data_IF_341346297017
#
_entry.id   IF_341346297017
#
_cell.length_a   1.000
_cell.length_b   1.000
_cell.length_c   1.000
_cell.angle_alpha   90.00
_cell.angle_beta   90.00
_cell.angle_gamma   90.00
#
_symmetry.space_group_name_H-M   'P 1'
#
loop_
_entity.id
_entity.type
_entity.pdbx_description
1 polymer ?
#
# COMPACT_ATOMS: atom_id res chain seq x y z
N UNK A 1 -27.09 -3.41 -8.68
CA UNK A 1 -26.03 -1.86 -9.77
C UNK A 1 -25.22 -2.65 -10.37
N UNK A 2 -24.68 -3.18 -11.63
CA UNK A 2 -23.70 -3.34 -12.39
C UNK A 2 -22.82 -2.11 -12.54
N UNK A 3 -21.61 -1.99 -11.69
CA UNK A 3 -20.83 -0.61 -11.60
C UNK A 3 -20.26 -0.87 -13.00
N UNK A 4 -20.42 -0.17 -14.10
CA UNK A 4 -19.59 0.05 -15.07
C UNK A 4 -18.51 0.13 -14.92
N UNK A 5 -17.57 -0.34 -15.43
CA UNK A 5 -15.80 -0.17 -15.19
C UNK A 5 -15.50 0.73 -16.02
N UNK A 6 -14.86 1.49 -15.27
CA UNK A 6 -14.63 3.21 -15.54
C UNK A 6 -13.39 3.26 -16.96
N UNK A 7 -13.06 2.21 -16.75
CA UNK A 7 -11.57 2.20 -17.42
C UNK A 7 -11.49 0.92 -18.80
N UNK A 8 -11.56 1.57 -20.12
CA UNK A 8 -11.42 0.47 -21.33
C UNK A 8 -10.03 -0.33 -21.23
N UNK A 9 -9.06 -0.20 -20.50
CA UNK A 9 -8.09 -1.35 -20.46
C UNK A 9 -7.48 -0.61 -19.15
N UNK A 10 -6.36 -1.39 -19.25
CA UNK A 10 -5.45 -1.98 -17.65
C UNK A 10 -4.54 -0.91 -17.75
N UNK A 11 -3.86 -0.89 -18.89
CA UNK A 11 -2.89 0.68 -18.72
C UNK A 11 -3.05 1.88 -18.50
N UNK A 12 -4.99 2.47 -18.91
CA UNK A 12 -5.61 3.44 -18.07
C UNK A 12 -5.90 3.35 -16.99
N UNK A 13 -6.44 2.05 -16.71
CA UNK A 13 -6.68 1.60 -14.93
C UNK A 13 -5.29 2.18 -14.06
N UNK A 14 -3.91 1.36 -14.85
CA UNK A 14 -2.98 1.26 -13.73
C UNK A 14 -2.64 3.08 -13.55
N UNK A 15 -2.38 3.76 -14.90
CA UNK A 15 -1.95 5.04 -14.90
C UNK A 15 -2.79 6.16 -13.97
N UNK A 16 -4.54 6.06 -14.11
CA UNK A 16 -5.17 6.11 -12.98
C UNK A 16 -4.56 5.77 -11.20
N UNK A 17 -4.71 5.05 -10.98
CA UNK A 17 -4.13 4.40 -9.94
C UNK A 17 -3.12 4.89 -9.77
N UNK A 18 -2.31 4.52 -10.46
CA UNK A 18 -0.72 5.00 -9.86
C UNK A 18 0.00 6.48 -9.65
N UNK A 19 -1.10 7.43 -10.25
CA UNK A 19 -1.38 8.50 -10.10
C UNK A 19 -1.73 8.95 -8.66
N UNK A 20 -2.85 7.79 -8.54
CA UNK A 20 -4.24 8.08 -6.72
C UNK A 20 -2.64 8.05 -5.90
N UNK A 21 -1.79 7.18 -5.73
CA UNK A 21 -1.03 6.29 -5.23
C UNK A 21 0.02 7.38 -4.37
N UNK A 22 0.46 7.81 -5.81
CA UNK A 22 1.90 9.44 -5.36
C UNK A 22 0.31 10.12 -5.03
N UNK A 23 -0.28 10.37 -5.10
CA UNK A 23 -1.14 11.32 -4.28
C UNK A 23 -1.59 11.06 -2.86
N UNK A 24 -1.40 9.88 -2.51
CA UNK A 24 -1.39 9.10 -1.03
C UNK A 24 -0.98 9.94 0.12
N UNK A 25 -1.79 10.45 0.86
CA UNK A 25 -1.38 11.49 2.43
C UNK A 25 -0.82 10.85 3.10
N UNK A 26 0.78 11.47 3.36
CA UNK A 26 1.71 10.51 4.40
C UNK A 26 1.55 11.12 5.63
N UNK A 27 1.58 11.08 6.60
CA UNK A 27 1.88 11.74 7.85
C UNK A 27 3.83 12.18 7.83
N UNK A 28 3.73 12.87 8.69
CA UNK A 28 5.68 13.37 8.88
C UNK A 28 5.72 13.10 10.18
N UNK A 29 6.54 12.76 10.91
CA UNK A 29 7.05 13.04 11.97
C UNK A 29 9.35 13.26 12.19
N UNK A 30 8.97 14.66 12.83
CA UNK A 30 9.88 16.05 12.33
C UNK A 30 9.80 15.41 10.55
N UNK A 31 11.15 14.95 10.34
CA UNK A 31 11.67 14.72 8.61
C UNK A 31 11.85 13.43 7.98
N UNK A 32 11.05 12.72 9.12
CA UNK A 32 10.52 11.44 8.50
C UNK A 32 9.23 11.08 7.96
N UNK A 33 8.82 10.42 6.39
CA UNK A 33 7.82 10.18 6.57
C UNK A 33 7.11 9.14 6.81
N UNK A 34 5.96 8.86 7.26
CA UNK A 34 5.08 7.60 7.65
C UNK A 34 4.59 6.54 6.64
N UNK A 35 5.49 5.63 6.62
CA UNK A 35 5.12 4.54 5.29
C UNK A 35 3.83 3.57 5.39
N UNK A 36 2.84 3.70 6.91
CA UNK A 36 2.16 3.34 7.15
C UNK A 36 1.32 2.63 5.69
N UNK A 37 0.59 3.52 5.16
CA UNK A 37 -0.49 3.85 4.20
C UNK A 37 -0.25 2.60 3.03
N UNK A 38 1.19 3.01 2.64
CA UNK A 38 1.94 2.25 1.25
C UNK A 38 2.22 0.87 1.94
N UNK A 39 2.55 0.56 3.21
CA UNK A 39 2.83 -0.81 3.73
C UNK A 39 1.47 -1.43 3.60
N UNK A 40 0.40 -1.06 4.02
CA UNK A 40 -0.59 -1.49 4.54
C UNK A 40 -1.34 -1.91 2.25
N UNK A 41 -1.35 -1.14 2.03
CA UNK A 41 -1.15 -1.43 0.22
C UNK A 41 -0.43 -2.37 0.15
N UNK A 42 0.60 -3.20 0.33
CA UNK A 42 1.57 -3.69 -0.13
C UNK A 42 1.12 -5.16 1.24
N UNK A 43 0.62 -4.82 2.07
CA UNK A 43 -0.16 -6.24 2.75
C UNK A 43 -1.34 -6.60 1.97
N UNK A 44 -2.20 -5.64 1.61
CA UNK A 44 -3.35 -6.31 0.50
C UNK A 44 -3.03 -6.77 -0.42
N UNK A 45 -1.78 -6.26 -1.42
CA UNK A 45 -1.70 -7.15 -2.72
C UNK A 45 -0.97 -8.66 -2.51
N UNK A 46 -0.05 -8.73 -1.59
CA UNK A 46 0.47 -9.88 -0.60
C UNK A 46 -0.74 -10.54 -0.80
N UNK A 47 -1.81 -10.10 -0.18
CA UNK A 47 -2.80 -11.22 0.44
C UNK A 47 -3.95 -11.87 -1.24
N UNK A 48 -3.88 -10.91 -1.94
CA UNK A 48 -4.46 -11.10 -3.22
C UNK A 48 -3.28 -12.20 -4.08
N UNK A 49 -2.08 -12.34 -3.63
CA UNK A 49 -1.23 -12.90 -4.54
C UNK A 49 -0.70 -13.99 -4.11
N UNK A 50 -1.23 -14.24 -2.55
CA UNK A 50 -1.22 -15.48 -1.77
C UNK A 50 -2.23 -16.34 -1.81
N UNK A 51 -3.69 -15.82 -2.11
CA UNK A 51 -4.67 -16.46 -2.40
C UNK A 51 -5.18 -16.45 -0.74
N UNK A 52 -5.05 -15.16 0.15
CA UNK A 52 -5.83 -15.08 1.79
C UNK A 52 -6.98 -14.29 0.78
N UNK A 53 -7.31 -13.23 0.01
CA UNK A 53 -8.24 -12.56 -0.34
C UNK A 53 -8.74 -13.20 -1.69
N UNK A 54 -9.98 -13.65 -2.35
CA UNK A 54 -9.92 -13.94 -3.42
C UNK A 54 -11.09 -13.00 -3.70
N UNK A 55 -11.69 -12.38 -3.11
CA UNK A 55 -12.63 -11.27 -3.23
C UNK A 55 -12.25 -9.94 -3.13
N UNK A 56 -12.95 -8.49 -3.43
CA UNK A 56 -12.86 -7.40 -3.17
C UNK A 56 -13.55 -7.15 -1.71
N UNK A 57 -13.20 -7.96 -1.13
CA UNK A 57 -13.59 -8.15 0.52
C UNK A 57 -12.39 -8.42 1.68
N UNK A 58 -11.84 -7.27 2.25
CA UNK A 58 -10.37 -7.47 3.20
C UNK A 58 -10.70 -7.47 4.29
N UNK A 59 -11.61 -8.02 5.44
CA UNK A 59 -11.46 -8.62 6.56
C UNK A 59 -9.98 -7.95 7.48
N UNK A 60 -10.01 -7.46 8.43
CA UNK A 60 -8.90 -6.85 9.08
C UNK A 60 -8.67 -8.24 10.41
N UNK A 61 -8.16 -9.16 9.54
CA UNK A 61 -7.72 -10.58 10.95
C UNK A 61 -6.23 -11.11 10.81
N UNK A 62 -6.10 -11.46 11.41
CA UNK A 62 -4.39 -11.95 11.90
C UNK A 62 -3.47 -12.11 10.95
N UNK A 63 -4.13 -12.60 9.92
CA UNK A 63 -3.21 -12.79 8.80
C UNK A 63 -2.56 -11.64 7.84
N UNK A 64 -3.08 -10.09 7.89
CA UNK A 64 -3.44 -8.80 7.18
C UNK A 64 -2.70 -8.61 8.83
N UNK A 65 -2.71 -8.15 9.69
CA UNK A 65 -1.62 -7.75 10.74
C UNK A 65 -0.62 -8.18 10.84
N UNK A 66 -0.11 -9.42 10.68
CA UNK A 66 0.56 -10.45 10.47
C UNK A 66 1.61 -9.98 9.45
N UNK A 67 1.20 -10.04 7.93
CA UNK A 67 1.68 -9.05 7.11
C UNK A 67 2.21 -7.94 7.22
N UNK A 68 0.80 -6.94 7.65
CA UNK A 68 1.58 -5.83 8.08
C UNK A 68 2.56 -5.76 8.77
N UNK A 69 2.54 -5.86 9.82
CA UNK A 69 3.86 -6.19 11.12
C UNK A 69 4.79 -6.46 10.35
N UNK A 70 5.17 -7.16 9.30
CA UNK A 70 6.38 -8.02 9.01
C UNK A 70 6.75 -6.77 7.98
N UNK A 71 6.13 -6.44 7.33
CA UNK A 71 6.54 -5.34 6.29
C UNK A 71 6.78 -4.07 6.83
N UNK A 72 6.04 -3.61 7.73
CA UNK A 72 6.03 -2.56 8.11
C UNK A 72 7.91 -2.40 9.29
N UNK A 73 8.17 -3.58 9.76
CA UNK A 73 9.67 -3.79 10.04
C UNK A 73 10.90 -3.94 9.05
N UNK A 74 10.29 -4.39 7.83
CA UNK A 74 11.43 -4.54 6.71
C UNK A 74 11.58 -2.65 5.92
N UNK A 75 10.45 -1.70 5.95
CA UNK A 75 10.56 -0.64 5.86
C UNK A 75 11.11 0.30 6.52
N UNK A 76 10.92 -0.07 7.61
CA UNK A 76 11.09 1.25 8.51
C UNK A 76 12.46 0.79 9.60
N UNK A 77 13.38 -0.67 9.22
CA UNK A 77 14.92 -0.51 9.59
C UNK A 77 15.43 0.25 9.96
N UNK A 78 15.49 0.97 9.06
CA UNK A 78 16.48 2.33 8.88
C UNK A 78 15.85 3.58 10.01
N UNK A 79 14.28 3.53 10.35
CA UNK A 79 13.99 4.58 11.00
C UNK A 79 14.47 4.86 12.27
N UNK A 80 14.40 6.49 12.51
CA UNK A 80 14.65 6.80 14.33
C UNK A 80 13.54 6.39 15.40
N UNK A 81 12.51 6.19 14.40
CA UNK A 81 10.87 5.67 14.91
C UNK A 81 10.87 4.37 14.81
N UNK A 82 10.98 3.32 15.24
CA UNK A 82 11.25 1.76 15.65
C UNK A 82 9.58 1.48 15.60
N UNK A 83 9.10 2.46 16.30
CA UNK A 83 7.42 1.87 16.68
C UNK A 83 6.89 1.83 14.89
N UNK A 84 5.74 0.65 14.41
CA UNK A 84 5.28 0.33 13.24
C UNK A 84 3.66 1.13 14.48
N UNK A 85 3.66 2.15 13.24
CA UNK A 85 1.81 2.72 13.23
C UNK A 85 0.98 1.04 13.70
N UNK A 86 0.26 1.43 14.12
CA UNK A 86 -1.14 0.07 14.56
C UNK A 86 -1.81 0.55 12.60
N UNK A 87 -1.93 -0.87 12.53
CA UNK A 87 -2.77 -0.84 11.48
C UNK A 87 -4.14 -0.37 11.53
N UNK A 88 -4.84 -0.21 12.31
CA UNK A 88 -5.67 0.35 12.55
C UNK A 88 -5.87 1.70 11.63
N UNK A 89 -4.55 2.58 12.25
CA UNK A 89 -4.35 3.76 11.64
C UNK A 89 -4.72 4.38 10.34
N UNK A 90 -3.76 3.50 9.48
CA UNK A 90 -3.64 3.24 8.08
C UNK A 90 -5.33 2.47 7.41
N UNK A 91 -5.79 1.53 7.83
CA UNK A 91 -6.51 0.71 7.51
C UNK A 91 -8.03 2.22 7.58
N UNK A 92 -7.64 2.70 8.36
CA UNK A 92 -8.88 3.49 8.44
C UNK A 92 -8.87 4.80 7.50
N UNK A 93 -7.50 5.22 7.85
CA UNK A 93 -7.52 6.59 7.19
C UNK A 93 -7.33 6.56 5.72
N UNK A 94 -6.81 5.43 4.73
CA UNK A 94 -7.04 5.31 3.72
C UNK A 94 -7.97 5.64 2.76
N UNK A 95 -9.43 5.35 3.27
CA UNK A 95 -10.31 5.82 2.67
C UNK A 95 -10.67 7.14 2.41
N UNK A 96 -9.59 8.22 2.83
CA UNK A 96 -9.14 9.73 2.30
C UNK A 96 -8.57 9.78 0.76
N UNK A 97 -8.54 8.49 0.49
CA UNK A 97 -7.23 8.61 -0.87
C UNK A 97 -7.70 7.94 -1.65
N UNK A 98 -9.70 8.13 -1.90
CA UNK A 98 -10.90 7.76 -2.39
C UNK A 98 -10.32 6.90 -3.83
N UNK A 99 -9.78 5.51 -3.00
CA UNK A 99 -10.01 4.19 -3.47
C UNK A 99 -10.18 3.19 -2.95
N UNK A 100 -10.01 3.41 -1.36
CA UNK A 100 -10.46 2.20 -0.70
C UNK A 100 -11.60 2.72 0.48
N UNK A 101 -12.39 1.64 0.30
CA UNK A 101 -13.45 2.02 1.17
C UNK A 101 -14.05 0.91 2.75
N UNK A 102 -14.73 1.50 3.25
CA UNK A 102 -15.09 0.42 4.75
C UNK A 102 -16.09 0.59 4.81
N UNK A 103 -17.16 -0.86 5.01
CA UNK A 103 -18.32 -1.17 4.97
C UNK A 103 -18.46 -1.35 6.69
N UNK A 104 -19.30 -0.39 6.90
CA UNK A 104 -19.05 -0.58 8.84
C UNK A 104 -20.75 -0.28 8.98
N UNK A 105 -21.11 -0.53 10.32
CA UNK A 105 -22.40 -0.88 10.74
C UNK A 105 -22.49 0.65 11.90
N UNK A 106 -21.64 1.36 12.18
CA UNK A 106 -21.79 2.60 13.23
C UNK A 106 -21.20 3.35 12.64
N UNK A 107 -21.59 4.43 12.62
CA UNK A 107 -20.96 5.88 12.31
C UNK A 107 -20.30 6.16 13.89
N UNK A 108 -18.81 6.36 12.89
CA UNK A 108 -17.61 6.69 14.16
C UNK A 108 -17.98 8.95 14.09
N UNK A 109 -17.67 9.73 15.53
CA UNK A 109 -17.13 10.64 15.23
C UNK A 109 -16.39 11.04 14.36
N UNK A 110 -16.31 12.60 13.87
CA UNK A 110 -15.61 12.85 13.01
C UNK A 110 -14.15 13.57 13.56
N UNK A 111 -13.51 12.97 12.45
CA UNK A 111 -11.84 13.49 13.09
C UNK A 111 -11.30 12.28 14.01
N UNK A 112 -11.95 11.55 14.45
CA UNK A 112 -11.37 10.49 15.75
C UNK A 112 -11.28 8.82 14.55
N UNK A 113 -10.06 8.16 15.11
CA UNK A 113 -9.67 6.91 14.66
C UNK A 113 -9.57 5.96 15.68
N UNK A 114 -10.75 5.54 15.02
CA UNK A 114 -11.32 4.12 15.18
C UNK A 114 -10.01 3.42 16.10
N UNK A 115 -10.31 2.72 17.59
CA UNK A 115 -9.48 1.39 18.05
C UNK A 115 -9.31 0.35 16.95
N UNK A 116 -8.02 -0.58 17.32
CA UNK A 116 -8.15 -1.84 16.27
C UNK A 116 -9.54 -2.95 16.53
N UNK A 117 -9.78 -2.85 18.03
CA UNK A 117 -10.80 -3.49 18.53
C UNK A 117 -12.38 -3.68 17.90
N UNK A 118 -12.76 -1.90 18.09
CA UNK A 118 -13.73 -1.01 16.96
C UNK A 118 -13.69 -1.61 16.23
N UNK A 119 -12.58 -1.64 14.59
CA UNK A 119 -12.43 -1.93 13.47
C UNK A 119 -13.03 -3.63 13.56
N UNK A 120 -12.35 -4.29 13.92
CA UNK A 120 -13.12 -5.80 13.93
C UNK A 120 -14.13 -5.95 14.62
N UNK A 121 -14.78 -5.21 15.16
CA UNK A 121 -16.25 -5.91 15.80
C UNK A 121 -17.46 -4.57 14.71
N UNK A 122 -16.89 -3.68 14.07
CA UNK A 122 -17.76 -2.97 13.46
C UNK A 122 -17.60 -3.18 11.91
N UNK A 123 -16.70 -2.98 11.47
CA UNK A 123 -16.36 -3.02 9.75
C UNK A 123 -16.54 -4.34 9.51
N UNK A 124 -16.92 -4.66 8.32
CA UNK A 124 -17.43 -6.03 7.60
C UNK A 124 -16.32 -6.40 7.19
N UNK A 125 -16.02 -5.18 6.56
CA UNK A 125 -15.28 -5.62 5.31
C UNK A 125 -14.26 -4.02 4.95
N UNK A 126 -13.42 -3.76 4.50
CA UNK A 126 -12.26 -3.19 3.34
C UNK A 126 -12.78 -3.38 2.18
N UNK A 127 -12.67 -2.49 0.84
CA UNK A 127 -12.85 -2.82 -0.70
C UNK A 127 -12.11 -1.75 -1.15
N UNK A 128 -11.48 -2.50 -2.37
CA UNK A 128 -10.80 -1.52 -3.49
C UNK A 128 -12.24 -0.94 -4.16
N UNK A 129 -11.96 0.03 -5.12
CA UNK A 129 -12.64 0.17 -6.21
C UNK A 129 -12.76 -0.77 -7.27
N UNK A 130 -13.88 -1.27 -7.76
CA UNK A 130 -13.89 -1.68 -8.59
C UNK A 130 -12.95 -2.14 -9.46
N UNK A 131 -12.86 -1.29 -10.39
CA UNK A 131 -11.28 -1.54 -11.41
C UNK A 131 -10.05 -1.39 -10.75
N UNK A 132 -9.85 -1.42 -9.71
CA UNK A 132 -8.64 -1.60 -8.96
C UNK A 132 -8.62 -2.85 -8.97
N UNK A 133 -9.77 -3.48 -8.26
CA UNK A 133 -9.62 -4.75 -8.05
C UNK A 133 -9.26 -5.67 -9.56
N UNK A 134 -10.07 -5.67 -10.58
CA UNK A 134 -9.93 -6.20 -11.63
C UNK A 134 -8.43 -6.10 -11.94
N UNK A 135 -7.81 -4.57 -12.06
CA UNK A 135 -6.30 -4.57 -12.51
C UNK A 135 -5.54 -5.61 -11.64
N UNK A 136 -5.90 -5.49 -10.32
CA UNK A 136 -5.05 -6.48 -9.10
C UNK A 136 -5.60 -8.13 -9.51
N UNK A 137 -6.30 -8.22 -10.28
CA UNK A 137 -6.76 -9.37 -10.78
C UNK A 137 -5.22 -10.06 -11.81
N UNK A 138 -4.65 -9.46 -12.69
CA UNK A 138 -3.76 -9.87 -13.52
C UNK A 138 -2.43 -9.70 -12.60
N UNK A 139 -2.01 -11.32 -12.76
CA UNK A 139 -0.68 -11.27 -12.25
C UNK A 139 0.60 -10.25 -12.20
N UNK A 140 0.72 -9.76 -13.77
CA UNK A 140 1.24 -8.57 -14.41
C UNK A 140 1.49 -7.35 -14.23
N UNK A 141 -0.02 -6.95 -13.73
CA UNK A 141 -0.70 -5.72 -13.65
C UNK A 141 -0.35 -5.09 -11.63
N UNK A 142 -0.42 -6.76 -11.26
CA UNK A 142 -0.26 -6.30 -9.98
C UNK A 142 1.23 -6.41 -9.72
N UNK A 143 1.94 -6.99 -10.28
CA UNK A 143 3.20 -6.59 -9.96
C UNK A 143 3.79 -5.88 -10.20
N UNK A 144 3.29 -5.37 -11.17
CA UNK A 144 4.10 -4.00 -11.72
C UNK A 144 3.46 -2.82 -10.94
N UNK A 145 2.21 -3.00 -10.13
CA UNK A 145 1.48 -1.54 -9.18
C UNK A 145 2.34 -1.83 -7.61
N UNK A 146 2.77 -3.56 -7.34
CA UNK A 146 3.31 -3.78 -6.35
C UNK A 146 4.79 -2.75 -6.05
N UNK A 147 5.68 -2.82 -7.47
CA UNK A 147 6.69 -2.31 -7.72
C UNK A 147 6.66 -1.22 -7.21
N UNK A 148 5.85 -0.55 -8.38
CA UNK A 148 5.67 1.11 -8.17
C UNK A 148 5.27 1.81 -6.51
N UNK A 149 4.46 1.15 -5.84
CA UNK A 149 4.50 1.02 -4.82
C UNK A 149 5.55 1.33 -4.39
N UNK A 150 6.77 0.16 -3.95
CA UNK A 150 7.65 0.04 -3.63
C UNK A 150 8.68 1.28 -3.63
N UNK A 151 8.95 1.57 -5.04
CA UNK A 151 9.59 2.14 -5.84
C UNK A 151 9.50 4.10 -5.35
N UNK A 152 8.04 4.48 -5.65
CA UNK A 152 8.22 5.60 -5.17
C UNK A 152 7.20 5.94 -3.83
N UNK A 153 7.20 4.90 -2.74
CA UNK A 153 6.86 5.27 -1.26
C UNK A 153 7.37 4.76 -0.68
N UNK A 154 8.17 3.68 -1.05
CA UNK A 154 8.82 3.07 0.29
C UNK A 154 10.31 2.87 0.19
N UNK A 155 11.05 3.32 -0.60
CA UNK A 155 12.05 3.48 -1.12
C UNK A 155 12.74 4.82 -0.27
N UNK A 156 13.67 5.33 0.11
CA UNK A 156 14.50 6.44 0.38
C UNK A 156 14.65 6.69 -0.88
N UNK A 157 14.36 8.11 -1.32
CA UNK A 157 15.47 8.10 -2.53
C UNK A 157 17.08 8.24 -2.38
N UNK A 158 17.07 8.63 -1.30
CA UNK A 158 18.75 8.54 -0.88
C UNK A 158 18.85 6.78 -1.54
N UNK A 159 18.28 5.51 -1.18
CA UNK A 159 18.92 4.54 -1.20
C UNK A 159 19.11 3.65 -2.62
N UNK A 160 17.80 3.67 -3.12
CA UNK A 160 17.70 3.50 -4.91
C UNK A 160 19.19 4.36 -5.69
N UNK A 161 18.45 5.72 -5.13
CA UNK A 161 19.66 6.47 -5.73
C UNK A 161 20.95 6.36 -5.47
N UNK A 162 21.34 6.38 -4.65
CA UNK A 162 22.61 5.37 -4.12
C UNK A 162 23.11 4.17 -4.73
N UNK A 163 22.12 3.12 -4.70
CA UNK A 163 22.71 2.08 -5.36
C UNK A 163 22.31 2.06 -7.11
N UNK A 164 21.87 2.32 -7.94
CA UNK A 164 21.68 2.66 -8.71
C UNK A 164 22.91 3.54 -9.22
N UNK A 165 23.72 5.09 -8.59
CA UNK A 165 24.85 5.33 -8.72
C UNK A 165 26.60 4.78 -8.32
N UNK A 166 26.26 3.99 -7.55
CA UNK A 166 27.39 2.88 -6.83
C UNK A 166 27.26 1.80 -7.44
N UNK A 167 25.77 1.36 -8.51
CA UNK A 167 25.89 -0.30 -9.00
C UNK A 167 26.78 0.14 -10.39
N UNK A 168 25.76 1.78 -11.11
CA UNK A 168 26.28 1.93 -12.27
C UNK A 168 27.85 2.32 -12.70
N UNK A 169 28.40 3.02 -11.04
CA UNK A 169 29.69 3.56 -10.90
C UNK A 169 30.13 2.11 -10.94
N UNK A 170 30.00 0.97 -10.34
CA UNK A 170 31.04 -0.36 -10.50
C UNK A 170 31.17 -0.55 -11.80
N UNK A 171 29.79 -1.07 -12.38
CA UNK A 171 29.65 -1.81 -14.04
C UNK A 171 30.63 -0.62 -14.82
N UNK A 172 30.48 0.44 -14.49
CA UNK A 172 31.42 1.54 -15.99
C UNK A 172 32.63 1.19 -15.17
N UNK A 173 33.16 0.99 -13.95
CA UNK A 173 34.67 0.69 -13.63
C UNK A 173 35.09 -0.41 -14.05
N UNK A 174 34.01 -1.53 -14.44
CA UNK A 174 34.23 -2.89 -14.55
C UNK A 174 34.51 -3.14 -16.37
N UNK A 175 34.16 -2.16 -17.16
CA UNK A 175 33.97 -2.37 -18.26
C UNK A 175 34.86 -1.13 -18.96
N UNK A 176 35.75 -0.61 -18.05
CA UNK A 176 36.79 0.34 -18.21
C UNK A 176 38.24 -0.10 -17.99
N UNK A 177 38.27 -1.04 -16.86
CA UNK A 177 39.05 -2.12 -16.81
C UNK A 177 39.50 -3.41 -17.69
N UNK A 178 38.74 -3.30 -18.67
CA UNK A 178 39.02 -4.54 -19.56
C UNK A 178 39.33 -4.18 -20.72
#
# INVERSE_FOLDING_TARGET
MNKTLQFYNYEQCYAHYTKRIMSIRQAKIHDEVIVAKPVLLLALIDGIEGGEFTGNRFVLNEWLEKRYLTLMKQYTRNSQFPNPADISNPFWHLQGDGFWHLIHKTAVAEGSTPTKKWLKENVTYGHFDDDLWVLLQSKVWRQKLRDYIVEHKLTDDGWLGKIAAEGLGAIAAFLLAA
#
